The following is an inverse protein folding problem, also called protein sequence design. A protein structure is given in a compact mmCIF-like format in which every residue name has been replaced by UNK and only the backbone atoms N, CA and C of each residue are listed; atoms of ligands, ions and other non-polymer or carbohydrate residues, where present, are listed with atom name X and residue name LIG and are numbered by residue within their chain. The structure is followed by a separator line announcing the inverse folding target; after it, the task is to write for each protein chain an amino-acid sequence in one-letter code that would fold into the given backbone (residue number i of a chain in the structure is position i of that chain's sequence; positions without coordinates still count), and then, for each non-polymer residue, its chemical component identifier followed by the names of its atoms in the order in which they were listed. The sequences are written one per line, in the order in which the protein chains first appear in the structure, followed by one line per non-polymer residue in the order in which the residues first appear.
data_IF_490598653719
#
_entry.id   IF_490598653719
#
_cell.length_a   1.000
_cell.length_b   1.000
_cell.length_c   1.000
_cell.angle_alpha   90.00
_cell.angle_beta   90.00
_cell.angle_gamma   90.00
#
_symmetry.space_group_name_H-M   'P 1'
#
loop_
_entity.id
_entity.type
_entity.pdbx_description
1 polymer ?
#
# COMPACT_ATOMS: atom_id res chain seq x y z
N UNK A 1 -5.41 -2.95 20.50
CA UNK A 1 -6.57 -2.48 19.64
C UNK A 1 -5.89 -1.14 19.45
N UNK A 2 -5.28 -0.73 18.05
CA UNK A 2 -5.14 0.00 17.54
C UNK A 2 -4.23 0.03 16.04
N UNK A 3 -5.81 -0.36 15.19
CA UNK A 3 -5.65 -0.40 13.38
C UNK A 3 -6.87 0.36 12.87
N UNK A 4 -7.34 1.30 13.40
CA UNK A 4 -8.62 1.96 12.78
C UNK A 4 -8.13 3.51 11.73
N UNK A 5 -7.76 3.01 10.44
CA UNK A 5 -6.90 3.90 9.31
C UNK A 5 -6.62 3.08 8.41
N UNK A 6 -6.60 1.67 7.79
CA UNK A 6 -5.77 1.01 7.11
C UNK A 6 -6.38 1.62 5.74
N UNK A 7 -6.44 2.85 5.17
CA UNK A 7 -6.69 3.26 3.82
C UNK A 7 -6.37 4.96 4.41
N UNK A 8 -5.91 5.52 2.65
CA UNK A 8 -5.46 6.85 2.70
C UNK A 8 -7.17 7.68 2.47
N UNK A 9 -7.12 8.68 2.24
CA UNK A 9 -8.22 9.99 2.01
C UNK A 9 -9.28 8.87 1.06
N UNK A 10 -9.15 8.29 0.25
CA UNK A 10 -9.52 7.22 -0.89
C UNK A 10 -9.94 5.57 -0.46
N UNK A 11 -9.62 4.97 0.56
CA UNK A 11 -9.86 3.85 0.81
C UNK A 11 -11.31 3.05 0.93
N UNK A 12 -12.57 4.21 0.55
CA UNK A 12 -14.04 3.60 0.30
C UNK A 12 -14.25 3.04 -0.89
N UNK A 13 -13.15 3.84 -2.19
CA UNK A 13 -12.98 3.38 -3.40
C UNK A 13 -11.60 2.71 -3.60
N UNK A 14 -11.26 1.99 -2.86
CA UNK A 14 -10.10 0.90 -3.03
C UNK A 14 -10.67 -0.86 -3.27
N UNK A 15 -11.00 -1.37 -4.20
CA UNK A 15 -12.01 -2.35 -4.47
C UNK A 15 -10.72 -3.16 -4.55
N UNK A 16 -9.53 -2.87 -4.80
CA UNK A 16 -8.59 -3.30 -5.76
C UNK A 16 -7.43 -4.54 -4.48
N UNK A 17 -7.33 -3.41 -3.31
CA UNK A 17 -6.71 -3.94 -2.08
C UNK A 17 -7.14 -5.17 -1.71
N UNK A 18 -8.61 -5.45 -1.30
CA UNK A 18 -9.10 -6.18 -0.99
C UNK A 18 -9.61 -7.73 -1.43
N UNK A 19 -9.77 -7.36 -3.00
CA UNK A 19 -10.00 -8.52 -3.68
C UNK A 19 -8.42 -9.38 -4.03
N UNK A 20 -7.47 -8.47 -4.44
CA UNK A 20 -5.93 -9.27 -4.50
C UNK A 20 -5.67 -9.82 -3.07
N UNK A 21 -5.73 -9.26 -1.68
CA UNK A 21 -5.59 -9.98 -0.71
C UNK A 21 -6.25 -11.09 -0.45
N UNK A 22 -8.11 -11.24 -0.91
CA UNK A 22 -8.58 -12.53 -1.30
C UNK A 22 -8.11 -13.87 -2.45
N UNK A 23 -7.68 -13.31 -3.12
CA UNK A 23 -6.88 -13.58 -4.16
C UNK A 23 -5.82 -14.93 -3.77
N UNK A 24 -5.37 -13.60 -3.18
CA UNK A 24 -3.90 -14.16 -2.99
C UNK A 24 -3.67 -15.21 -1.27
N UNK A 25 -4.64 -14.62 -0.80
CA UNK A 25 -4.78 -15.78 -0.02
C UNK A 25 -5.80 -17.23 -0.09
N UNK A 26 -6.51 -16.83 -1.21
CA UNK A 26 -6.77 -17.98 -2.29
C UNK A 26 -5.61 -19.33 -2.69
N UNK A 27 -4.82 -18.80 -2.96
CA UNK A 27 -3.47 -19.22 -3.65
C UNK A 27 -2.56 -19.89 -2.37
N UNK A 28 -2.65 -19.28 -1.07
CA UNK A 28 -1.93 -19.46 0.04
C UNK A 28 -1.15 -18.63 0.15
N UNK A 29 -1.37 -17.63 -0.31
CA UNK A 29 0.03 -16.38 -0.06
C UNK A 29 -1.09 -15.39 0.69
N UNK A 30 -0.62 -15.85 2.27
CA UNK A 30 -1.48 -15.22 3.78
C UNK A 30 -0.76 -14.20 3.97
N UNK A 31 0.93 -14.16 3.98
CA UNK A 31 1.60 -12.96 4.42
C UNK A 31 1.71 -11.85 3.06
N UNK A 32 0.90 -10.97 3.16
CA UNK A 32 0.77 -9.67 2.12
C UNK A 32 0.93 -8.07 2.56
N UNK A 33 2.54 -7.88 2.21
CA UNK A 33 2.69 -6.32 2.72
C UNK A 33 1.89 -5.22 1.49
N UNK A 34 1.54 -3.86 1.95
CA UNK A 34 0.70 -3.05 1.07
C UNK A 34 1.54 -1.75 1.05
N UNK A 35 2.37 -1.63 -0.17
CA UNK A 35 2.62 -0.37 -0.21
C UNK A 35 2.25 0.28 -1.33
N UNK A 36 1.77 1.29 -1.27
CA UNK A 36 0.57 2.89 -1.54
C UNK A 36 1.28 4.07 -1.83
N UNK A 37 1.17 3.98 -3.55
CA UNK A 37 1.55 5.46 -4.28
C UNK A 37 0.30 5.98 -4.02
N UNK A 38 0.17 6.98 -3.53
CA UNK A 38 -0.92 7.76 -3.38
C UNK A 38 -0.63 9.45 -3.91
N UNK A 39 -1.99 9.69 -4.37
CA UNK A 39 -1.76 11.54 -4.80
C UNK A 39 -0.78 11.98 -5.79
N UNK A 40 -0.46 10.71 -6.47
CA UNK A 40 0.06 10.87 -8.09
C UNK A 40 -0.88 11.56 -9.57
N UNK A 41 -2.22 11.85 -9.33
CA UNK A 41 -2.75 12.92 -9.96
C UNK A 41 -2.29 14.31 -9.61
N UNK A 42 -2.01 14.91 -8.81
CA UNK A 42 -1.70 16.13 -8.29
C UNK A 42 -0.53 16.88 -8.94
N UNK A 43 -0.06 16.23 -9.71
CA UNK A 43 0.99 17.03 -10.53
C UNK A 43 2.37 16.24 -10.42
N UNK A 44 3.59 16.05 -11.08
CA UNK A 44 4.69 15.57 -11.43
C UNK A 44 5.34 16.09 -10.16
N UNK A 45 5.82 17.03 -9.41
CA UNK A 45 6.03 17.18 -8.05
C UNK A 45 5.62 15.99 -7.31
N UNK A 46 4.00 16.33 -6.80
CA UNK A 46 3.49 15.47 -6.21
C UNK A 46 3.78 13.78 -6.24
N UNK A 47 3.67 13.62 -7.69
CA UNK A 47 3.79 12.41 -8.23
C UNK A 47 5.13 11.36 -7.86
N UNK A 48 6.37 12.48 -7.77
CA UNK A 48 7.62 12.34 -7.61
C UNK A 48 7.89 11.84 -6.10
N UNK A 49 7.14 12.63 -5.26
CA UNK A 49 7.25 12.37 -3.52
C UNK A 49 6.64 11.54 -3.28
N UNK A 50 5.55 11.29 -4.08
CA UNK A 50 4.69 9.99 -3.51
C UNK A 50 5.58 8.70 -3.60
N UNK A 51 6.35 8.96 -5.20
CA UNK A 51 6.79 7.36 -5.28
C UNK A 51 7.71 7.51 -4.58
N UNK A 52 8.75 8.48 -3.96
CA UNK A 52 10.26 8.43 -3.11
C UNK A 52 9.59 8.10 -1.86
N UNK A 53 8.09 8.52 -1.32
CA UNK A 53 7.73 7.84 0.11
C UNK A 53 7.68 6.59 0.06
N UNK A 54 6.71 5.97 -0.90
CA UNK A 54 6.67 4.58 -1.11
C UNK A 54 7.97 3.43 -1.34
N UNK A 55 9.00 4.27 -1.99
CA UNK A 55 10.28 3.50 -1.96
C UNK A 55 10.83 3.44 -0.55
N UNK A 56 10.56 4.52 0.13
CA UNK A 56 10.99 4.23 1.61
C UNK A 56 10.21 3.63 2.71
N UNK A 57 8.92 3.80 1.87
CA UNK A 57 8.13 2.23 2.83
C UNK A 57 8.16 0.30 2.27
N UNK A 58 8.95 0.83 0.96
CA UNK A 58 9.73 -0.73 0.65
C UNK A 58 10.58 -1.18 1.32
N UNK A 59 11.69 -0.16 1.50
CA UNK A 59 12.87 -0.24 2.54
C UNK A 59 12.55 -0.97 3.86
N UNK A 60 11.85 -0.56 4.47
CA UNK A 60 11.22 -0.23 5.97
C UNK A 60 10.63 -1.91 6.15
N UNK A 61 9.79 -2.24 5.09
CA UNK A 61 9.46 -3.33 4.58
C UNK A 61 10.12 -4.84 4.43
N UNK A 62 11.35 -4.58 3.47
CA UNK A 62 12.45 -5.21 3.27
C UNK A 62 13.51 -5.30 4.88
N UNK A 63 13.75 -4.39 5.27
CA UNK A 63 14.50 -4.53 6.54
C UNK A 63 13.41 -5.42 7.64
N UNK A 64 12.70 -5.22 7.83
CA UNK A 64 11.38 -6.34 8.90
C UNK A 64 11.54 -7.29 8.25
N UNK A 65 12.02 -7.88 7.03
CA UNK A 65 11.74 -9.26 6.52
C UNK A 65 13.66 -9.74 6.28
N UNK A 66 14.32 -9.01 7.31
CA UNK A 66 15.53 -9.57 7.16
C UNK A 66 15.95 -10.07 8.94
#
# INVERSE_FOLDING_TARGET
MENEGRGGEWAAYDFQTGYLRHLLGFIGLTDVEIARVEGTVFGPEAATAAIAAAEAQVRAILEKAA
#
